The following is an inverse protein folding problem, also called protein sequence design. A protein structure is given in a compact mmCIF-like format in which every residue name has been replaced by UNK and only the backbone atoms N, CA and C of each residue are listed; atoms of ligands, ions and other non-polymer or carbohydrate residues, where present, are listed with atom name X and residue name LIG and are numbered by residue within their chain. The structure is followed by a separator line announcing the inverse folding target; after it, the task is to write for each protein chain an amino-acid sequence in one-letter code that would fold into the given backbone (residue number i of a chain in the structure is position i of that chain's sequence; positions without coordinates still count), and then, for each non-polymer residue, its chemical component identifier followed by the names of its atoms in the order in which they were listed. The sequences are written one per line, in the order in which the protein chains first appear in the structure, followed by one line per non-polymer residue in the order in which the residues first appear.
data_IF_891786732447
#
_entry.id   IF_891786732447
#
_cell.length_a   1.000
_cell.length_b   1.000
_cell.length_c   1.000
_cell.angle_alpha   90.00
_cell.angle_beta   90.00
_cell.angle_gamma   90.00
#
_symmetry.space_group_name_H-M   'P 1'
#
loop_
_entity.id
_entity.type
_entity.pdbx_description
1 polymer ?
#
# COMPACT_ATOMS: atom_id res chain seq x y z
N UNK A 1 -15.85 11.30 41.89
CA UNK A 1 -15.13 11.64 40.03
C UNK A 1 -14.44 10.70 39.56
N UNK A 2 -15.57 9.80 38.45
CA UNK A 2 -15.02 8.85 38.22
C UNK A 2 -14.19 9.92 36.39
N UNK A 3 -12.70 8.32 36.63
CA UNK A 3 -11.85 8.97 35.59
C UNK A 3 -12.17 9.45 34.11
N UNK A 4 -12.08 9.98 33.19
CA UNK A 4 -12.89 9.30 32.25
C UNK A 4 -11.94 8.30 31.05
N UNK A 5 -13.24 7.56 30.43
CA UNK A 5 -12.76 6.72 29.56
C UNK A 5 -12.31 6.48 28.84
N UNK A 6 -10.94 6.37 28.62
CA UNK A 6 -10.16 5.95 27.05
C UNK A 6 -10.67 5.26 26.25
N UNK A 7 -11.60 5.74 25.54
CA UNK A 7 -12.05 4.46 24.19
C UNK A 7 -10.83 4.33 23.64
N UNK A 8 -10.39 2.66 23.20
CA UNK A 8 -9.57 2.63 22.35
C UNK A 8 -8.97 3.45 21.18
N UNK A 9 -8.58 4.22 20.87
CA UNK A 9 -7.91 4.34 19.73
C UNK A 9 -7.79 3.87 18.47
N UNK A 10 -8.14 3.66 17.70
CA UNK A 10 -7.99 2.43 16.81
C UNK A 10 -6.76 2.91 16.01
N UNK A 11 -5.74 2.06 15.24
CA UNK A 11 -4.72 2.16 15.01
C UNK A 11 -3.99 3.01 14.01
N UNK A 12 -4.70 3.82 13.86
CA UNK A 12 -4.26 4.77 12.77
C UNK A 12 -3.94 6.33 13.73
N UNK A 13 -2.47 5.56 15.05
CA UNK A 13 -3.10 6.76 16.00
C UNK A 13 -1.76 7.19 16.26
N UNK A 14 -0.71 7.13 14.96
CA UNK A 14 0.66 7.93 15.26
C UNK A 14 0.83 9.10 13.88
N UNK A 15 -0.43 9.56 13.29
CA UNK A 15 -0.67 10.37 12.34
C UNK A 15 -0.58 12.10 13.40
N UNK A 16 0.29 12.94 12.61
CA UNK A 16 0.18 14.12 13.31
C UNK A 16 -1.39 14.89 13.17
N UNK A 17 -1.63 15.68 13.79
CA UNK A 17 -3.08 16.48 13.76
C UNK A 17 -3.26 17.10 12.26
N UNK A 18 -1.89 17.73 12.04
CA UNK A 18 -2.32 18.32 10.10
C UNK A 18 -2.18 17.08 9.69
N UNK A 19 -1.43 16.16 9.59
CA UNK A 19 -1.66 14.91 8.79
C UNK A 19 -3.16 13.96 9.06
N UNK A 20 -3.86 14.10 10.24
CA UNK A 20 -5.08 13.67 9.89
C UNK A 20 -6.12 14.57 9.36
N UNK A 21 -6.04 16.17 9.82
CA UNK A 21 -6.83 17.19 8.64
C UNK A 21 -7.08 16.87 7.46
N UNK A 22 -5.94 17.11 6.60
CA UNK A 22 -5.71 16.92 5.78
C UNK A 22 -6.48 15.46 5.02
N UNK A 23 -5.88 14.49 5.47
CA UNK A 23 -6.75 12.87 5.33
C UNK A 23 -8.03 12.96 5.43
N UNK A 24 -8.61 13.48 6.63
CA UNK A 24 -9.99 13.59 6.61
C UNK A 24 -10.71 14.54 5.62
N UNK A 25 -10.00 15.69 5.61
CA UNK A 25 -10.38 16.46 4.47
C UNK A 25 -10.39 15.86 2.21
N UNK A 26 -9.63 15.43 2.45
CA UNK A 26 -9.44 14.28 1.32
C UNK A 26 -10.43 13.03 1.32
N UNK A 27 -11.47 12.42 2.05
CA UNK A 27 -12.53 11.86 2.63
C UNK A 27 -13.60 12.71 2.42
N UNK A 28 -13.76 13.60 3.15
CA UNK A 28 -15.24 14.55 2.71
C UNK A 28 -15.55 15.22 1.37
N UNK A 29 -13.89 15.34 0.95
CA UNK A 29 -13.70 15.67 -0.69
C UNK A 29 -13.63 14.09 -1.88
N UNK A 30 -14.23 13.26 -1.85
CA UNK A 30 -13.89 12.08 -2.27
C UNK A 30 -14.43 12.33 -3.87
N UNK A 31 -15.67 12.72 -3.99
CA UNK A 31 -16.58 13.34 -4.85
C UNK A 31 -15.79 13.95 -6.18
N UNK A 32 -15.44 14.93 -5.41
CA UNK A 32 -14.29 15.96 -6.31
C UNK A 32 -12.77 15.30 -6.02
N UNK A 33 -12.52 14.70 -7.53
CA UNK A 33 -11.01 14.13 -7.62
C UNK A 33 -9.77 15.21 -7.27
N UNK A 34 -10.15 16.10 -7.84
CA UNK A 34 -9.20 17.32 -8.05
C UNK A 34 -9.49 18.10 -6.52
N UNK A 35 -10.13 17.83 -5.43
CA UNK A 35 -9.98 18.84 -4.45
C UNK A 35 -9.53 17.65 -3.55
N UNK A 36 -9.95 16.43 -3.34
CA UNK A 36 -9.34 14.93 -2.80
C UNK A 36 -7.76 14.60 -3.08
N UNK A 37 -7.48 14.74 -4.10
CA UNK A 37 -6.14 14.65 -4.25
C UNK A 37 -5.34 16.00 -3.95
N UNK A 38 -5.84 16.87 -3.92
CA UNK A 38 -4.44 18.35 -3.37
C UNK A 38 -4.79 18.22 -1.61
N UNK A 39 -6.04 17.28 -1.12
CA UNK A 39 -5.47 17.34 0.42
C UNK A 39 -4.21 15.59 0.43
N UNK A 40 -4.65 15.02 -0.36
CA UNK A 40 -3.63 14.13 -0.12
C UNK A 40 -2.09 14.47 -0.34
N UNK A 41 -1.53 15.66 -1.37
CA UNK A 41 -0.96 15.75 -1.61
C UNK A 41 -0.28 16.60 -0.43
N UNK A 42 -1.17 17.27 -0.13
CA UNK A 42 -1.17 18.39 1.35
C UNK A 42 -0.57 17.44 2.40
N UNK A 43 -0.93 16.34 2.24
CA UNK A 43 -0.24 15.55 3.85
C UNK A 43 0.91 15.02 3.11
N UNK A 44 1.16 14.60 2.16
CA UNK A 44 2.15 13.95 1.57
C UNK A 44 3.67 15.03 1.57
N UNK A 45 3.18 16.53 1.82
CA UNK A 45 3.66 17.65 1.54
C UNK A 45 4.62 17.66 3.19
N UNK A 46 3.79 17.23 4.57
CA UNK A 46 4.43 17.51 5.36
C UNK A 46 6.19 17.07 6.03
N UNK A 47 6.70 17.83 6.59
CA UNK A 47 7.72 17.07 7.36
C UNK A 47 7.72 16.39 7.87
N UNK A 48 9.01 14.68 8.12
CA UNK A 48 8.81 13.81 8.37
C UNK A 48 7.63 12.62 8.28
N UNK A 49 7.12 12.87 6.57
CA UNK A 49 5.75 11.95 6.35
C UNK A 49 6.02 10.72 7.18
N UNK A 50 4.64 10.69 7.80
CA UNK A 50 4.52 9.47 8.58
C UNK A 50 3.82 8.23 7.74
N UNK A 51 3.98 7.03 8.12
CA UNK A 51 4.24 5.77 7.62
C UNK A 51 2.46 5.32 7.09
N UNK A 52 1.53 5.81 7.96
CA UNK A 52 0.01 6.49 7.69
C UNK A 52 -0.30 6.95 6.55
N UNK A 53 0.33 8.31 6.32
CA UNK A 53 0.04 8.63 5.72
C UNK A 53 0.42 8.46 4.16
N UNK A 54 1.37 7.49 3.87
CA UNK A 54 1.99 6.99 2.64
C UNK A 54 1.02 5.64 2.59
N UNK A 55 0.72 4.90 3.48
CA UNK A 55 -0.66 4.05 3.79
C UNK A 55 -2.07 4.13 2.76
N UNK A 56 -2.04 5.94 3.27
CA UNK A 56 -3.22 6.44 2.98
C UNK A 56 -3.21 6.66 1.51
N UNK A 57 -2.37 7.51 1.33
CA UNK A 57 -2.44 7.90 0.01
C UNK A 57 -1.91 6.79 -1.12
N UNK A 58 -1.75 6.30 -0.81
CA UNK A 58 -1.54 5.06 -1.73
C UNK A 58 -2.83 4.21 -2.09
N UNK A 59 -3.31 3.98 -1.27
CA UNK A 59 -5.12 3.42 -1.25
C UNK A 59 -5.72 4.72 -1.92
N UNK A 60 -5.43 5.83 -1.75
CA UNK A 60 -6.21 6.72 -2.27
C UNK A 60 -6.00 6.39 -3.57
N UNK A 61 -4.78 6.54 -4.32
CA UNK A 61 -4.72 6.40 -5.82
C UNK A 61 -4.81 5.15 -6.13
N UNK A 62 -4.78 4.45 -5.81
CA UNK A 62 -5.02 2.53 -6.10
C UNK A 62 -6.45 2.77 -6.07
N UNK A 63 -7.60 3.67 -5.36
CA UNK A 63 -8.97 3.20 -5.70
C UNK A 63 -9.00 4.31 -6.93
N UNK A 64 -8.61 5.68 -6.80
CA UNK A 64 -8.82 6.18 -7.90
C UNK A 64 -8.39 5.72 -8.92
N UNK A 65 -7.19 4.71 -9.27
CA UNK A 65 -7.13 4.18 -10.34
C UNK A 65 -5.75 4.77 -11.22
N UNK A 66 -5.27 5.84 -10.06
CA UNK A 66 -3.64 6.72 -10.52
C UNK A 66 -2.58 5.62 -10.65
N UNK A 67 -2.52 4.66 -11.41
CA UNK A 67 -0.77 4.16 -11.31
C UNK A 67 -0.19 4.48 -11.34
N UNK A 68 0.74 6.12 -11.75
CA UNK A 68 1.97 5.99 -11.60
C UNK A 68 1.83 6.78 -9.89
N UNK A 69 0.90 7.21 -9.53
CA UNK A 69 1.25 7.48 -7.84
C UNK A 69 0.70 6.61 -7.09
N UNK A 70 0.11 5.68 -7.54
CA UNK A 70 -0.03 4.18 -6.73
C UNK A 70 1.48 3.34 -6.82
N UNK A 71 1.67 3.12 -7.67
CA UNK A 71 3.66 2.72 -7.87
C UNK A 71 4.54 3.40 -7.03
N UNK A 72 4.50 4.87 -7.26
CA UNK A 72 5.23 5.55 -6.46
C UNK A 72 5.24 5.27 -5.12
N UNK A 73 4.34 5.74 -4.28
CA UNK A 73 4.03 5.77 -2.99
C UNK A 73 3.97 3.90 -2.65
N UNK A 74 3.49 3.21 -3.49
CA UNK A 74 3.47 1.79 -2.57
C UNK A 74 4.75 1.55 -2.30
N UNK A 75 5.53 2.13 -3.46
CA UNK A 75 7.07 1.63 -3.29
C UNK A 75 7.65 2.61 -1.90
N UNK A 76 7.21 3.31 -2.05
CA UNK A 76 7.31 4.30 -0.86
C UNK A 76 7.26 3.25 0.69
N UNK A 77 6.53 3.16 0.92
CA UNK A 77 5.73 1.80 1.64
C UNK A 77 6.72 0.60 2.12
N UNK A 78 6.84 -0.01 1.05
CA UNK A 78 7.22 -0.97 0.69
C UNK A 78 8.94 -0.81 1.16
N UNK A 79 9.52 0.65 1.05
CA UNK A 79 11.18 0.73 1.33
C UNK A 79 11.11 1.22 3.06
N UNK A 80 9.91 2.06 3.57
CA UNK A 80 10.01 2.56 4.24
C UNK A 80 9.51 1.20 6.20
N UNK A 81 9.02 0.30 5.37
CA UNK A 81 8.44 -0.75 6.39
C UNK A 81 10.22 -1.76 6.34
N UNK A 82 10.88 -2.10 5.23
CA UNK A 82 11.65 -2.79 4.91
C UNK A 82 13.02 -2.24 5.88
N UNK A 83 13.31 -0.92 5.70
CA UNK A 83 14.03 -0.68 6.48
C UNK A 83 13.94 -0.42 8.01
N UNK A 84 12.69 -0.07 8.23
CA UNK A 84 12.07 0.04 9.91
C UNK A 84 12.46 -1.55 9.89
N UNK A 85 12.01 -2.55 9.46
CA UNK A 85 12.36 -3.83 10.03
C UNK A 85 14.03 -4.42 9.72
N UNK A 86 15.01 -3.44 9.30
CA UNK A 86 15.98 -3.97 8.49
C UNK A 86 15.89 -5.03 7.73
N UNK A 87 14.94 -5.66 7.00
CA UNK A 87 14.74 -6.37 6.00
C UNK A 87 16.01 -6.50 4.86
N UNK A 88 16.24 -7.72 4.47
CA UNK A 88 16.80 -7.61 3.38
C UNK A 88 16.32 -7.44 1.98
N UNK A 89 17.12 -6.77 0.65
CA UNK A 89 16.31 -6.55 -0.09
C UNK A 89 16.70 -8.09 -1.35
N UNK A 90 17.18 -8.45 -1.31
CA UNK A 90 17.44 -9.87 -1.75
C UNK A 90 16.33 -10.69 -1.54
N UNK A 91 15.37 -11.13 -2.20
CA UNK A 91 13.87 -12.34 -2.15
C UNK A 91 14.48 -13.25 -1.31
N UNK A 92 15.10 -14.17 -1.89
CA UNK A 92 15.73 -15.44 -1.15
C UNK A 92 15.83 -15.41 -0.27
N UNK A 93 16.28 -14.26 0.49
CA UNK A 93 17.01 -14.28 2.05
C UNK A 93 15.53 -13.79 2.60
N UNK A 94 14.74 -12.34 2.09
CA UNK A 94 13.60 -11.82 2.73
C UNK A 94 12.39 -13.09 2.98
N UNK A 95 11.45 -13.66 2.03
CA UNK A 95 10.49 -14.69 1.76
C UNK A 95 10.77 -15.61 2.68
N UNK A 96 11.62 -16.55 3.59
CA UNK A 96 11.42 -17.10 4.65
C UNK A 96 10.94 -16.10 5.98
N UNK A 97 11.77 -14.71 5.45
CA UNK A 97 10.99 -13.93 7.44
C UNK A 97 9.41 -13.49 6.58
N UNK A 98 9.26 -13.59 6.01
CA UNK A 98 7.70 -12.88 5.51
C UNK A 98 6.94 -14.75 5.86
N UNK A 99 7.37 -15.48 5.31
CA UNK A 99 6.52 -17.05 5.14
C UNK A 99 6.56 -17.43 6.95
N UNK A 100 7.26 -16.74 7.46
CA UNK A 100 7.54 -17.06 9.31
C UNK A 100 6.42 -16.47 10.09
N UNK A 101 6.06 -15.01 9.65
CA UNK A 101 5.58 -13.93 10.32
C UNK A 101 4.18 -13.38 9.32
N UNK A 102 4.16 -14.39 8.49
CA UNK A 102 2.26 -14.21 7.59
C UNK A 102 1.42 -13.14 8.29
N UNK A 103 1.02 -13.61 9.21
CA UNK A 103 -0.01 -13.03 10.42
C UNK A 103 0.67 -12.11 10.54
N UNK A 104 1.77 -11.23 11.17
CA UNK A 104 2.22 -10.03 11.13
C UNK A 104 1.57 -8.89 10.47
N UNK A 105 1.04 -7.75 11.16
CA UNK A 105 0.66 -6.42 10.24
C UNK A 105 1.18 -6.18 9.24
N UNK A 106 2.58 -5.86 9.80
CA UNK A 106 4.00 -5.34 9.24
C UNK A 106 3.99 -5.81 8.03
N UNK A 107 4.17 -7.15 8.34
CA UNK A 107 4.29 -7.94 7.03
C UNK A 107 3.15 -8.18 5.99
N UNK A 108 1.81 -8.43 6.17
CA UNK A 108 0.72 -8.14 5.39
C UNK A 108 0.68 -6.28 4.94
N UNK A 109 0.65 -5.83 5.65
CA UNK A 109 1.07 -4.41 5.12
C UNK A 109 2.07 -4.17 4.08
N UNK A 110 3.09 -4.66 4.25
CA UNK A 110 4.62 -4.73 2.95
C UNK A 110 3.73 -5.79 1.85
N UNK A 111 3.29 -6.39 2.02
CA UNK A 111 2.89 -7.79 1.44
C UNK A 111 1.52 -6.84 0.41
N UNK A 112 0.82 -6.01 0.69
CA UNK A 112 -0.47 -5.15 0.22
C UNK A 112 0.39 -4.13 -0.97
N UNK A 113 1.40 -3.54 -0.01
CA UNK A 113 2.01 -2.66 -1.08
C UNK A 113 2.88 -3.08 -2.21
N UNK A 114 3.22 -3.95 -1.99
CA UNK A 114 4.27 -4.62 -2.61
C UNK A 114 3.47 -5.37 -4.03
N UNK A 115 1.91 -6.06 -3.67
CA UNK A 115 1.25 -6.57 -4.45
C UNK A 115 0.31 -4.82 -5.62
N UNK A 116 0.21 -4.14 -4.64
CA UNK A 116 -0.34 -2.64 -5.06
C UNK A 116 1.01 -2.71 -6.00
N UNK A 117 1.38 -1.97 -6.13
CA UNK A 117 3.00 -1.76 -6.98
C UNK A 117 3.05 -2.45 -7.93
N UNK A 118 2.84 -3.99 -8.01
CA UNK A 118 3.18 -5.03 -9.07
C UNK A 118 2.31 -4.45 -10.18
N UNK A 119 0.62 -4.08 -9.38
CA UNK A 119 -0.58 -4.07 -9.88
C UNK A 119 -0.64 -2.83 -11.14
N UNK A 120 0.07 -1.53 -10.30
CA UNK A 120 0.24 -0.38 -10.91
C UNK A 120 1.07 -0.65 -11.81
N UNK A 121 2.39 -1.53 -11.91
CA UNK A 121 3.53 -2.01 -13.18
C UNK A 121 2.52 -2.53 -14.20
N UNK A 122 1.88 -3.56 -14.12
CA UNK A 122 1.15 -4.29 -14.94
C UNK A 122 0.12 -3.10 -16.06
N UNK A 123 -0.24 -2.09 -15.00
CA UNK A 123 -1.25 -1.15 -16.35
C UNK A 123 -0.62 -0.26 -16.40
N UNK A 124 0.91 0.16 -16.00
CA UNK A 124 1.91 1.06 -16.79
C UNK A 124 2.71 0.26 -17.94
N UNK A 125 2.38 -1.24 -17.76
CA UNK A 125 2.72 -1.98 -19.31
C UNK A 125 4.21 -1.90 -19.16
N UNK A 126 4.72 -2.12 -17.62
CA UNK A 126 5.83 -3.26 -16.92
C UNK A 126 5.82 -4.32 -16.71
N UNK A 127 5.37 -5.43 -17.70
CA UNK A 127 4.90 -6.04 -17.58
C UNK A 127 5.85 -7.60 -16.59
N UNK A 128 7.35 -7.44 -17.53
CA UNK A 128 8.23 -7.77 -16.59
C UNK A 128 8.43 -7.80 -15.10
N UNK A 129 8.72 -6.13 -14.22
CA UNK A 129 8.17 -6.81 -13.58
C UNK A 129 7.09 -6.48 -12.41
N UNK A 130 6.20 -6.68 -12.99
CA UNK A 130 4.88 -7.04 -12.49
C UNK A 130 5.08 -8.67 -12.02
N UNK A 131 5.20 -9.23 -12.86
CA UNK A 131 5.09 -10.63 -13.27
C UNK A 131 6.05 -11.28 -12.40
N UNK A 132 7.17 -10.42 -11.84
CA UNK A 132 8.16 -10.36 -10.88
C UNK A 132 7.98 -10.89 -9.74
N UNK A 133 6.99 -9.20 -9.36
CA UNK A 133 5.88 -8.94 -8.03
C UNK A 133 5.22 -10.40 -7.80
N UNK A 134 4.47 -10.68 -8.81
CA UNK A 134 3.19 -11.35 -9.08
C UNK A 134 3.56 -12.77 -8.61
N UNK A 135 4.63 -13.31 -9.14
CA UNK A 135 5.51 -14.97 -8.71
C UNK A 135 5.93 -15.15 -7.22
N UNK A 136 6.89 -13.73 -6.96
CA UNK A 136 7.49 -13.97 -5.56
C UNK A 136 5.60 -13.87 -4.37
N UNK A 137 4.64 -13.30 -4.58
CA UNK A 137 4.30 -12.84 -3.81
C UNK A 137 3.05 -13.96 -4.05
N UNK A 138 2.93 -14.73 -5.06
CA UNK A 138 2.24 -16.30 -5.14
C UNK A 138 3.23 -17.13 -4.18
N UNK A 139 4.63 -17.27 -4.25
CA UNK A 139 4.96 -18.68 -3.74
C UNK A 139 5.23 -18.58 -1.87
N UNK A 140 4.57 -17.43 -1.45
CA UNK A 140 3.88 -17.33 -0.14
C UNK A 140 2.70 -17.66 0.45
N UNK A 141 2.04 -18.31 -0.51
CA UNK A 141 0.95 -19.13 -0.55
C UNK A 141 -0.60 -18.48 -0.30
N UNK A 142 -0.27 -16.90 -0.11
CA UNK A 142 -1.32 -16.35 0.92
C UNK A 142 -2.05 -15.86 -0.79
N UNK A 143 -3.19 -16.51 -0.71
CA UNK A 143 -4.51 -15.40 -1.78
C UNK A 143 -4.57 -14.38 -1.52
N UNK A 144 -4.63 -14.08 -0.36
CA UNK A 144 -5.43 -12.56 0.23
C UNK A 144 -4.41 -11.15 0.15
N UNK A 145 -3.11 -11.52 -0.95
CA UNK A 145 -2.48 -10.64 -1.13
C UNK A 145 -2.92 -10.09 -2.52
N UNK A 146 -3.39 -10.75 -3.44
CA UNK A 146 -3.56 -10.39 -4.76
C UNK A 146 -2.76 -10.75 -5.96
N UNK A 147 -1.75 -11.71 -5.51
CA UNK A 147 -0.85 -12.71 -6.70
C UNK A 147 -2.36 -13.07 -7.90
N UNK A 148 -3.07 -13.52 -7.70
CA UNK A 148 -4.25 -14.11 -8.44
C UNK A 148 -4.69 -13.09 -9.38
N UNK A 149 -4.98 -11.99 -8.93
CA UNK A 149 -5.19 -10.97 -9.69
C UNK A 149 -4.27 -10.32 -10.31
N UNK A 150 -3.37 -10.00 -10.02
CA UNK A 150 -2.18 -9.60 -10.94
C UNK A 150 -1.55 -10.69 -12.00
N UNK A 151 -1.97 -11.89 -11.68
CA UNK A 151 -1.70 -12.96 -12.50
C UNK A 151 -2.50 -12.84 -13.72
N UNK A 152 -3.67 -12.81 -12.98
CA UNK A 152 -5.18 -12.45 -14.63
C UNK A 152 -5.21 -11.16 -15.26
N UNK A 153 -4.64 -9.99 -14.44
CA UNK A 153 -4.41 -9.12 -15.20
C UNK A 153 -3.32 -8.76 -16.08
N UNK A 154 -2.11 -9.62 -15.63
CA UNK A 154 -1.15 -10.09 -16.79
C UNK A 154 -0.99 -10.96 -17.73
N UNK A 155 -2.07 -11.80 -17.65
CA UNK A 155 -2.44 -13.04 -18.75
C UNK A 155 -4.12 -13.20 -18.73
N UNK A 156 -4.29 -12.12 -19.29
CA UNK A 156 -6.06 -12.00 -19.38
C UNK A 156 -6.43 -13.24 -20.55
N UNK A 157 -7.78 -13.84 -20.07
CA UNK A 157 -7.99 -15.43 -20.38
C UNK A 157 -8.12 -14.75 -21.74
N UNK A 158 -8.04 -15.39 -22.96
CA UNK A 158 -8.26 -15.72 -24.42
C UNK A 158 -9.89 -15.03 -24.69
N UNK A 159 -10.24 -13.88 -25.12
CA UNK A 159 -11.99 -13.19 -25.36
C UNK A 159 -12.07 -14.43 -26.07
N UNK A 160 -13.12 -14.97 -25.29
CA UNK A 160 -14.31 -15.86 -26.34
C UNK A 160 -15.05 -15.37 -27.35
N UNK A 161 -14.42 -15.63 -28.38
CA UNK A 161 -15.12 -15.19 -29.89
C UNK A 161 -16.62 -15.75 -29.82
#
# INVERSE_FOLDING_TARGET
MAPPSTRPTPSWYEVSDASQEFLEAAVHSWDDTSMSSRHIQQALAQPNVELEVLISAYRYYFYKGDAPMTLQISLAVVERIRQAEQWPTDWETLKPILEARLNDPTVRLYLNAYGASGLALARLGSLDCAQTIAEQVKQLGAKEFGADVLLTVLNPPPEED
#
